data_IF_957174691714
#
_entry.id   IF_957174691714
#
_cell.length_a   1.000
_cell.length_b   1.000
_cell.length_c   1.000
_cell.angle_alpha   90.00
_cell.angle_beta   90.00
_cell.angle_gamma   90.00
#
_symmetry.space_group_name_H-M   'P 1'
#
loop_
_entity.id
_entity.type
_entity.pdbx_description
1 polymer ?
#
# COMPACT_ATOMS: atom_id res chain seq x y z
N UNK A 1 49.37 -52.19 28.25
CA UNK A 1 48.87 -52.47 26.95
C UNK A 1 47.49 -52.14 27.34
N UNK A 2 47.32 -50.45 27.18
CA UNK A 2 45.94 -49.75 27.79
C UNK A 2 45.18 -49.55 26.20
N UNK A 3 44.67 -50.21 25.83
CA UNK A 3 43.63 -49.80 24.56
C UNK A 3 42.49 -48.41 24.83
N UNK A 4 42.89 -47.00 24.00
CA UNK A 4 42.09 -46.20 24.05
C UNK A 4 41.36 -46.36 22.68
N UNK A 5 40.46 -46.04 23.39
CA UNK A 5 38.94 -46.34 22.23
C UNK A 5 38.24 -44.93 22.22
N UNK A 6 38.46 -44.15 20.88
CA UNK A 6 38.21 -42.59 20.25
C UNK A 6 37.07 -42.87 19.98
N UNK A 7 36.19 -42.14 20.64
CA UNK A 7 34.45 -41.96 20.26
C UNK A 7 34.85 -41.01 19.65
N UNK A 8 34.40 -41.16 18.19
CA UNK A 8 34.20 -40.09 17.20
C UNK A 8 32.86 -39.65 17.60
N UNK A 9 32.38 -38.16 17.84
CA UNK A 9 31.32 -37.84 17.98
C UNK A 9 31.19 -37.13 16.84
N UNK A 10 29.88 -37.17 15.96
CA UNK A 10 29.07 -36.85 14.36
C UNK A 10 28.47 -35.90 15.17
N UNK A 11 28.76 -34.93 15.33
CA UNK A 11 28.29 -33.45 15.12
C UNK A 11 27.50 -33.42 13.76
N UNK A 12 26.10 -33.71 13.55
CA UNK A 12 25.23 -33.30 12.77
C UNK A 12 24.62 -31.96 12.92
N UNK A 13 25.63 -31.03 11.91
CA UNK A 13 25.16 -29.76 11.74
C UNK A 13 23.45 -29.70 11.05
N UNK A 14 22.64 -29.05 11.79
CA UNK A 14 21.44 -29.42 11.24
C UNK A 14 21.11 -27.52 10.97
N UNK A 15 21.92 -27.60 9.48
CA UNK A 15 21.65 -26.36 8.82
C UNK A 15 20.16 -26.33 8.59
N UNK A 16 19.62 -25.29 9.64
CA UNK A 16 18.39 -24.47 9.60
C UNK A 16 18.68 -23.17 8.19
N UNK A 17 17.84 -23.71 6.95
CA UNK A 17 17.68 -22.85 6.08
C UNK A 17 16.55 -21.74 6.67
N UNK A 18 16.72 -20.67 7.18
CA UNK A 18 16.67 -19.71 6.94
C UNK A 18 15.71 -18.82 6.13
N UNK A 19 14.43 -19.38 5.86
CA UNK A 19 13.56 -19.02 4.84
C UNK A 19 12.91 -17.71 5.54
N UNK A 20 14.40 -16.82 4.85
CA UNK A 20 13.58 -15.06 4.94
C UNK A 20 12.24 -14.60 4.65
N UNK A 21 11.65 -15.11 5.11
CA UNK A 21 10.40 -14.35 4.67
C UNK A 21 10.47 -12.52 3.82
N UNK A 22 10.32 -12.64 2.94
CA UNK A 22 10.88 -11.05 1.96
C UNK A 22 9.71 -10.55 2.01
N UNK A 23 9.38 -9.74 3.02
CA UNK A 23 8.11 -9.05 3.49
C UNK A 23 8.01 -7.81 1.95
N UNK A 24 6.62 -8.05 1.63
CA UNK A 24 6.48 -6.94 0.26
C UNK A 24 6.29 -5.40 0.96
N UNK A 25 7.11 -5.37 1.91
CA UNK A 25 7.45 -3.75 2.46
C UNK A 25 8.91 -3.00 1.47
N UNK A 26 8.61 -3.57 0.56
CA UNK A 26 9.34 -2.97 -0.30
C UNK A 26 9.29 -2.30 -1.08
N UNK A 27 7.88 -2.40 -1.63
CA UNK A 27 7.08 -1.58 -2.83
C UNK A 27 7.44 0.02 -2.79
N UNK A 28 7.78 0.38 -1.70
CA UNK A 28 8.13 1.73 -1.37
C UNK A 28 9.26 2.47 -1.71
N UNK A 29 10.39 1.34 -1.67
CA UNK A 29 12.20 1.21 -2.15
C UNK A 29 11.53 1.07 -3.81
N UNK A 30 11.00 0.17 -4.51
CA UNK A 30 10.86 0.45 -5.74
C UNK A 30 10.69 1.46 -6.57
N UNK A 31 11.14 2.16 -7.90
CA UNK A 31 10.95 3.11 -8.92
C UNK A 31 9.55 3.23 -8.93
N UNK A 32 9.30 4.60 -8.49
CA UNK A 32 7.80 4.97 -9.00
C UNK A 32 8.17 5.13 -11.00
N UNK A 33 6.81 4.26 -11.81
CA UNK A 33 6.98 4.52 -13.14
C UNK A 33 5.23 5.35 -13.33
N UNK A 34 5.56 6.61 -13.67
CA UNK A 34 4.12 7.05 -14.10
C UNK A 34 4.22 7.66 -15.94
N UNK A 35 2.96 6.91 -16.35
CA UNK A 35 2.28 6.46 -17.85
C UNK A 35 0.97 7.43 -18.09
N UNK A 36 1.33 8.37 -18.85
CA UNK A 36 -0.29 9.16 -19.48
C UNK A 36 -0.25 9.66 -20.65
N UNK A 37 -1.10 10.30 -21.16
CA UNK A 37 -1.25 10.58 -22.31
C UNK A 37 -0.79 11.98 -22.15
N UNK A 38 -0.74 12.71 -21.19
CA UNK A 38 -0.59 14.38 -20.86
C UNK A 38 0.42 14.65 -19.60
N UNK A 39 1.74 15.49 -19.79
CA UNK A 39 2.21 15.28 -18.46
C UNK A 39 2.42 17.42 -18.70
N UNK A 40 2.21 17.92 -17.60
CA UNK A 40 2.05 19.55 -17.28
C UNK A 40 3.55 19.62 -15.94
N UNK A 41 4.15 20.37 -15.90
CA UNK A 41 5.60 20.64 -14.78
C UNK A 41 5.30 22.07 -14.54
N UNK A 42 4.73 22.37 -13.82
CA UNK A 42 5.04 23.86 -13.04
C UNK A 42 6.12 23.75 -11.80
N UNK A 43 6.55 24.80 -12.56
CA UNK A 43 8.24 24.79 -11.77
C UNK A 43 8.73 25.66 -10.42
N UNK A 44 7.53 26.43 -10.57
CA UNK A 44 7.36 27.80 -9.93
C UNK A 44 6.53 27.48 -8.38
N UNK A 45 5.81 26.37 -8.82
CA UNK A 45 4.50 25.82 -7.99
C UNK A 45 5.40 24.56 -7.40
N UNK A 46 6.38 24.17 -8.04
CA UNK A 46 6.49 22.86 -7.79
C UNK A 46 5.33 21.56 -7.26
N UNK A 47 4.89 21.83 -8.70
CA UNK A 47 3.59 21.12 -9.04
C UNK A 47 3.96 19.77 -10.54
N UNK A 48 3.82 18.81 -10.07
CA UNK A 48 3.46 18.38 -11.82
C UNK A 48 2.07 17.51 -11.59
N UNK A 49 1.58 17.73 -13.18
CA UNK A 49 0.37 17.09 -13.36
C UNK A 49 0.65 16.10 -14.72
N UNK A 50 -0.38 14.70 -14.56
CA UNK A 50 -0.60 14.05 -14.96
C UNK A 50 -1.81 13.70 -15.60
N UNK A 51 -2.14 13.88 -16.50
CA UNK A 51 -3.85 13.65 -17.34
C UNK A 51 -4.24 13.01 -18.30
N UNK A 52 -5.02 12.19 -17.98
CA UNK A 52 -5.46 11.08 -19.19
C UNK A 52 -4.77 9.95 -18.72
N UNK A 53 -5.86 8.88 -19.08
CA UNK A 53 -5.41 7.60 -18.95
C UNK A 53 -3.68 7.29 -18.21
N UNK A 54 -4.11 7.62 -16.91
CA UNK A 54 -2.57 7.74 -15.90
C UNK A 54 -2.74 6.29 -14.96
N UNK A 55 -1.39 5.97 -15.39
CA UNK A 55 -1.23 4.33 -14.75
C UNK A 55 0.00 4.72 -13.45
N UNK A 56 0.01 4.39 -12.71
CA UNK A 56 1.59 4.59 -11.82
C UNK A 56 1.88 3.21 -11.11
N UNK A 57 2.74 3.07 -11.55
CA UNK A 57 3.36 1.36 -10.88
C UNK A 57 4.47 1.73 -9.76
N UNK A 58 4.66 1.11 -8.53
CA UNK A 58 5.75 0.95 -7.90
C UNK A 58 5.30 -0.68 -7.18
N UNK A 59 6.72 -1.20 -7.62
CA UNK A 59 6.60 -2.20 -7.24
C UNK A 59 5.10 -3.19 -7.54
N UNK A 60 4.55 -3.57 -6.08
CA UNK A 60 2.79 -4.35 -6.40
C UNK A 60 1.79 -3.07 -6.84
N UNK A 61 2.27 -2.08 -6.29
CA UNK A 61 1.26 -0.78 -6.69
C UNK A 61 0.94 -0.21 -7.59
N UNK A 62 -0.32 -0.49 -7.91
CA UNK A 62 -0.70 -0.35 -9.49
C UNK A 62 -2.11 0.49 -9.51
N UNK A 63 -1.88 2.17 -9.89
CA UNK A 63 -3.34 3.12 -9.41
C UNK A 63 -3.64 3.22 -10.89
N UNK A 64 -4.79 3.71 -11.22
CA UNK A 64 -4.91 4.12 -12.33
C UNK A 64 -5.92 5.17 -12.35
N UNK A 65 -6.18 6.44 -12.94
CA UNK A 65 -7.18 7.62 -12.59
C UNK A 65 -6.74 8.54 -13.97
N UNK A 66 -7.85 9.48 -13.88
CA UNK A 66 -7.86 10.21 -15.09
C UNK A 66 -7.11 11.37 -15.16
N UNK A 67 -6.60 12.33 -13.43
CA UNK A 67 -5.81 13.12 -13.47
C UNK A 67 -4.89 12.44 -12.10
N UNK A 68 -3.76 12.86 -12.05
CA UNK A 68 -2.53 12.99 -10.50
C UNK A 68 -2.08 14.03 -11.04
N UNK A 69 -2.09 14.54 -9.60
CA UNK A 69 -1.35 15.96 -9.39
C UNK A 69 -0.34 15.44 -8.06
N UNK A 70 1.07 16.14 -8.25
CA UNK A 70 1.87 15.60 -7.51
C UNK A 70 2.76 17.26 -6.91
N UNK A 71 2.08 17.45 -5.84
CA UNK A 71 3.04 18.58 -4.98
C UNK A 71 4.05 18.49 -4.21
N UNK A 72 5.49 18.72 -4.80
CA UNK A 72 6.62 18.98 -3.77
C UNK A 72 7.25 20.04 -3.17
N UNK A 73 6.72 20.19 -2.33
CA UNK A 73 7.25 21.58 -1.49
C UNK A 73 8.44 21.80 -1.44
N UNK A 74 9.28 23.37 -1.41
CA UNK A 74 10.49 22.96 -1.09
C UNK A 74 10.58 22.66 0.65
N UNK A 75 12.02 22.09 0.60
CA UNK A 75 12.49 21.44 1.68
C UNK A 75 12.36 22.16 2.71
N UNK A 76 12.54 23.79 2.72
CA UNK A 76 12.07 24.42 4.09
C UNK A 76 10.57 25.29 4.47
N UNK A 77 9.90 24.86 3.36
CA UNK A 77 8.07 24.98 3.53
C UNK A 77 7.95 24.41 4.71
N UNK A 78 8.57 23.24 5.37
CA UNK A 78 8.18 22.64 6.46
C UNK A 78 6.92 21.75 6.17
N UNK A 79 5.91 22.04 5.01
CA UNK A 79 5.07 20.87 4.23
C UNK A 79 5.79 19.89 3.68
N UNK A 80 4.91 18.58 3.23
CA UNK A 80 5.32 17.27 2.76
C UNK A 80 4.79 17.15 1.47
N UNK A 81 5.67 16.18 0.69
CA UNK A 81 5.07 15.77 -0.61
C UNK A 81 3.97 15.44 -0.34
N UNK A 82 2.90 15.56 -1.84
CA UNK A 82 1.79 14.69 -1.58
C UNK A 82 1.22 14.72 -3.02
N UNK A 83 0.45 13.84 -2.48
CA UNK A 83 -0.13 13.18 -4.49
C UNK A 83 -1.56 13.42 -4.33
N UNK A 84 -2.49 13.80 -5.15
CA UNK A 84 -3.70 13.94 -5.67
C UNK A 84 -4.16 13.11 -6.79
N UNK A 85 -5.09 11.91 -6.81
CA UNK A 85 -5.56 11.25 -8.04
C UNK A 85 -6.85 11.59 -7.84
N UNK A 86 -7.67 11.68 -9.04
CA UNK A 86 -8.71 12.28 -9.38
C UNK A 86 -9.72 11.13 -10.60
N UNK A 87 -10.32 10.53 -10.50
CA UNK A 87 -11.00 9.47 -11.23
C UNK A 87 -12.41 9.19 -11.35
N UNK A 88 -13.40 8.34 -11.96
CA UNK A 88 -14.84 7.86 -12.16
C UNK A 88 -14.30 6.48 -12.49
N UNK A 89 -14.02 5.68 -11.31
CA UNK A 89 -13.65 6.45 -10.37
C UNK A 89 -11.92 5.93 -10.34
N UNK A 90 -10.80 6.42 -9.41
CA UNK A 90 -9.45 5.94 -8.95
C UNK A 90 -9.41 4.82 -8.95
N UNK A 91 -8.65 4.40 -9.23
CA UNK A 91 -8.62 2.27 -8.83
C UNK A 91 -6.79 2.58 -8.27
N UNK A 92 -6.90 1.60 -6.94
CA UNK A 92 -6.24 0.97 -6.52
C UNK A 92 -5.60 -0.51 -6.15
N UNK A 93 -4.62 -1.04 -6.33
CA UNK A 93 -4.27 -2.00 -6.23
C UNK A 93 -2.97 -2.59 -5.76
N UNK A 94 -2.69 -3.26 -4.44
CA UNK A 94 -1.57 -3.85 -4.16
C UNK A 94 -1.66 -5.25 -3.40
N UNK A 95 -0.43 -5.87 -3.56
CA UNK A 95 -0.19 -6.68 -2.59
C UNK A 95 0.53 -6.73 -1.02
N UNK A 96 -0.34 -6.64 -0.10
CA UNK A 96 0.18 -6.95 1.15
C UNK A 96 1.28 -7.90 1.88
N UNK A 97 2.07 -7.71 2.87
CA UNK A 97 2.90 -8.32 3.50
C UNK A 97 2.74 -10.13 3.67
N UNK A 98 1.08 -10.48 3.62
CA UNK A 98 1.22 -11.53 3.45
C UNK A 98 0.43 -12.43 1.65
N UNK A 99 0.95 -11.77 1.22
CA UNK A 99 0.68 -11.96 -0.15
C UNK A 99 -1.06 -11.55 -0.78
N UNK A 100 -1.85 -11.12 -0.11
CA UNK A 100 -2.81 -11.11 -0.21
C UNK A 100 -3.32 -9.63 -1.08
N UNK A 101 -4.08 -9.74 -1.73
CA UNK A 101 -4.47 -8.19 -2.45
C UNK A 101 -5.59 -7.35 -2.01
N UNK A 102 -4.82 -6.34 -1.57
CA UNK A 102 -5.81 -4.96 -1.51
C UNK A 102 -6.42 -4.09 -2.35
N UNK A 103 -7.60 -4.05 -2.73
CA UNK A 103 -8.17 -3.34 -3.70
C UNK A 103 -8.82 -1.77 -3.36
N UNK A 104 -8.72 -0.86 -3.77
CA UNK A 104 -9.53 0.05 -3.40
C UNK A 104 -10.25 0.93 -4.85
N UNK A 105 -10.88 1.76 -4.39
CA UNK A 105 -11.76 2.59 -5.47
C UNK A 105 -12.45 3.69 -4.95
N UNK A 106 -12.33 4.96 -5.71
CA UNK A 106 -12.82 5.98 -5.14
C UNK A 106 -13.08 7.39 -6.08
N UNK A 107 -13.63 8.28 -6.14
CA UNK A 107 -13.49 9.38 -6.61
C UNK A 107 -12.64 10.39 -6.62
N UNK A 108 -12.10 10.45 -5.22
CA UNK A 108 -10.28 11.30 -5.09
C UNK A 108 -9.29 10.16 -4.44
N UNK A 109 -8.50 10.22 -4.45
CA UNK A 109 -7.19 9.62 -3.55
C UNK A 109 -6.40 10.99 -2.59
N UNK A 110 -6.29 10.94 -2.05
CA UNK A 110 -5.20 11.94 -1.63
C UNK A 110 -4.37 11.16 -0.23
N UNK A 111 -2.51 11.11 -0.80
CA UNK A 111 -1.72 10.76 0.11
C UNK A 111 -1.10 11.55 0.34
N UNK A 112 -0.57 11.73 1.59
CA UNK A 112 0.34 12.57 2.45
C UNK A 112 1.65 11.44 2.68
N UNK A 113 2.66 11.78 1.54
CA UNK A 113 3.76 10.80 2.05
C UNK A 113 4.63 11.29 3.26
N UNK A 114 4.76 12.51 3.69
CA UNK A 114 5.34 12.34 5.30
C UNK A 114 4.11 12.00 6.12
N UNK A 115 2.90 11.94 6.06
CA UNK A 115 2.32 11.52 7.19
C UNK A 115 2.21 10.24 7.25
N UNK A 116 2.41 9.49 5.68
CA UNK A 116 2.20 8.14 5.49
C UNK A 116 0.36 7.87 5.70
N UNK A 117 -0.18 8.91 5.31
CA UNK A 117 -1.70 9.14 5.34
C UNK A 117 -2.14 9.01 4.11
N UNK A 118 -3.42 7.87 3.78
CA UNK A 118 -4.29 7.57 2.74
C UNK A 118 -5.26 7.92 3.22
N UNK A 119 -6.08 8.90 1.81
CA UNK A 119 -7.68 9.14 1.93
C UNK A 119 -7.95 8.94 0.55
N UNK A 120 -9.12 8.36 0.84
CA UNK A 120 -9.98 7.84 -0.33
C UNK A 120 -11.31 8.91 -0.44
N UNK A 121 -11.85 9.54 -0.98
CA UNK A 121 -13.12 10.05 -1.08
C UNK A 121 -14.48 9.89 -2.15
N UNK A 122 -15.28 10.27 -1.86
CA UNK A 122 -16.53 9.81 -2.90
C UNK A 122 -16.67 8.38 -3.29
N UNK A 123 -17.24 7.61 -2.94
CA UNK A 123 -17.87 6.31 -3.27
C UNK A 123 -16.93 5.40 -2.93
N UNK A 124 -16.26 5.40 -2.05
CA UNK A 124 -14.77 5.06 -1.18
C UNK A 124 -15.32 3.77 -0.81
N UNK A 125 -14.48 3.03 -1.90
CA UNK A 125 -14.78 1.39 -1.42
C UNK A 125 -13.21 0.75 -0.76
N UNK A 126 -13.10 -0.22 -0.08
CA UNK A 126 -11.70 -0.99 0.07
C UNK A 126 -12.17 -2.37 0.26
N UNK A 127 -11.42 -3.64 -0.74
CA UNK A 127 -11.61 -4.82 -0.53
C UNK A 127 -10.47 -5.63 -0.29
N UNK A 128 -10.63 -6.43 0.86
CA UNK A 128 -9.37 -7.46 1.03
C UNK A 128 -9.52 -8.71 0.65
N UNK A 129 -9.60 -9.63 -0.44
CA UNK A 129 -9.99 -11.00 -0.93
C UNK A 129 -11.95 -10.69 -0.76
N UNK A 130 -12.44 -11.16 0.08
CA UNK A 130 -13.87 -11.19 0.04
C UNK A 130 -14.85 -10.19 1.30
N UNK A 131 -14.34 -9.92 2.25
CA UNK A 131 -13.86 -8.82 3.11
C UNK A 131 -13.89 -6.97 1.83
N UNK A 132 -15.02 -6.51 2.42
CA UNK A 132 -15.28 -5.21 1.91
C UNK A 132 -15.26 -3.79 2.79
N UNK A 133 -15.50 -2.87 2.66
CA UNK A 133 -15.73 -1.63 3.23
C UNK A 133 -16.10 -0.56 2.53
N UNK A 134 -17.50 0.12 2.30
CA UNK A 134 -17.95 0.62 1.80
C UNK A 134 -18.18 1.96 1.99
N UNK A 135 -17.88 3.28 1.99
CA UNK A 135 -18.10 4.58 2.80
C UNK A 135 -18.29 5.95 1.71
N UNK A 136 -18.49 7.51 2.40
CA UNK A 136 -18.32 8.11 1.69
C UNK A 136 -16.72 8.54 1.55
N UNK A 137 -16.34 8.06 3.03
CA UNK A 137 -14.27 8.08 3.17
C UNK A 137 -14.06 7.42 3.79
N UNK A 138 -12.73 6.80 3.03
CA UNK A 138 -12.27 5.95 3.98
C UNK A 138 -10.58 6.31 4.14
N UNK A 139 -9.96 6.17 5.53
CA UNK A 139 -8.53 6.70 5.81
C UNK A 139 -7.83 5.97 5.93
N UNK A 140 -6.61 5.48 6.01
CA UNK A 140 -5.69 4.56 6.28
C UNK A 140 -4.31 4.85 7.00
N UNK A 141 -4.15 5.11 8.37
CA UNK A 141 -2.50 5.66 8.12
C UNK A 141 -1.73 4.36 8.60
N UNK A 142 -1.11 4.00 7.35
CA UNK A 142 -0.04 3.08 6.84
C UNK A 142 0.85 2.82 8.07
N UNK A 143 1.56 3.67 8.92
CA UNK A 143 1.82 3.58 10.17
C UNK A 143 1.88 3.13 11.02
N UNK A 144 0.73 3.23 11.78
CA UNK A 144 -0.39 2.77 12.49
C UNK A 144 -1.22 1.12 12.28
N UNK A 145 -1.46 0.98 10.73
CA UNK A 145 -2.13 0.50 9.92
C UNK A 145 -3.82 0.60 10.57
N UNK A 146 -4.32 1.32 10.60
CA UNK A 146 -5.62 1.75 11.35
C UNK A 146 -6.26 2.03 10.24
N UNK A 147 -7.36 1.46 10.33
CA UNK A 147 -8.25 2.55 9.05
C UNK A 147 -9.68 2.59 9.68
N UNK A 148 -10.35 3.80 9.19
CA UNK A 148 -11.34 4.60 9.68
C UNK A 148 -12.38 4.76 8.60
N UNK A 149 -13.57 4.87 8.80
CA UNK A 149 -14.49 4.70 7.57
C UNK A 149 -15.40 5.94 8.46
N UNK A 150 -16.29 6.34 7.16
CA UNK A 150 -16.96 7.49 7.33
C UNK A 150 -18.30 7.45 6.21
N UNK A 151 -19.13 7.20 6.53
CA UNK A 151 -20.35 7.26 5.45
C UNK A 151 -21.22 8.70 5.08
N UNK A 152 -20.47 10.02 5.19
CA UNK A 152 -20.99 11.21 5.45
C UNK A 152 -22.58 11.34 5.59
N UNK A 153 -23.69 11.38 4.42
CA UNK A 153 -24.85 11.62 4.64
C UNK A 153 -25.40 10.11 4.67
N UNK A 154 -24.77 8.74 4.09
CA UNK A 154 -25.16 7.40 4.13
C UNK A 154 -24.69 6.92 5.50
N UNK A 155 -24.58 5.33 4.99
CA UNK A 155 -24.14 4.14 6.42
C UNK A 155 -22.68 4.15 6.05
N UNK A 156 -21.94 3.62 6.94
CA UNK A 156 -20.89 2.66 6.28
C UNK A 156 -21.41 1.02 5.88
N UNK A 157 -21.03 0.44 5.06
CA UNK A 157 -21.49 -0.79 4.45
C UNK A 157 -20.23 -1.43 5.26
N UNK A 158 -19.95 -2.62 6.02
CA UNK A 158 -18.94 -3.67 5.82
C UNK A 158 -19.09 -4.98 5.78
N UNK A 159 -18.44 -5.54 4.65
CA UNK A 159 -18.90 -7.00 4.87
C UNK A 159 -17.71 -7.70 5.15
N UNK A 160 -18.03 -8.78 6.13
CA UNK A 160 -16.38 -9.21 7.04
C UNK A 160 -16.97 -10.74 6.84
N UNK A 161 -15.81 -11.69 6.10
CA UNK A 161 -15.70 -12.83 5.75
C UNK A 161 -14.75 -13.62 7.29
N UNK A 162 -16.09 -14.50 7.98
CA UNK A 162 -14.78 -14.92 9.41
C UNK A 162 -13.69 -15.55 9.03
N UNK A 163 -14.01 -16.81 7.90
CA UNK A 163 -12.66 -17.17 7.37
C UNK A 163 -11.43 -16.91 7.54
N UNK A 164 -11.45 -15.35 7.08
CA UNK A 164 -10.52 -14.23 6.52
C UNK A 164 -9.93 -13.55 7.55
N UNK A 165 -10.57 -13.34 8.45
CA UNK A 165 -10.33 -13.16 10.05
C UNK A 165 -9.54 -13.70 11.05
N UNK A 166 -9.28 -14.87 11.08
CA UNK A 166 -8.66 -16.51 11.97
C UNK A 166 -7.52 -16.16 11.46
N UNK A 167 -6.62 -15.78 10.52
CA UNK A 167 -5.46 -16.03 9.67
C UNK A 167 -4.83 -15.60 10.60
N UNK A 168 -4.51 -14.26 11.85
CA UNK A 168 -3.54 -13.70 12.60
C UNK A 168 -3.26 -14.32 13.41
N UNK A 169 -3.97 -16.13 13.95
CA UNK A 169 -3.60 -16.48 15.31
C UNK A 169 -2.40 -17.74 14.94
N UNK A 170 -1.47 -18.24 14.04
CA UNK A 170 -0.91 -19.57 14.48
C UNK A 170 0.74 -18.53 14.42
N UNK A 171 1.21 -18.19 15.88
CA UNK A 171 2.51 -18.27 15.89
C UNK A 171 2.93 -19.48 15.97
#
# INVERSE_FOLDING_TARGET
>A
MKLVTSKILLTTTLAMASFSAFALKDDTNQPINIVSDNQSLDMENSVVTFTDNVVITQGSILIKANKVVITRPPENSGKKETVEAFGTPVTFHQLLDDGKPMDGKANKVHYDLGAEFLTLTGNAELRQLDSKINGERITYDVKKQQLKANGGKSRVKTVLIPSQLQQKGKK
#
